data_IF_332628616740
#
_entry.id   IF_332628616740
#
_cell.length_a   1.000
_cell.length_b   1.000
_cell.length_c   1.000
_cell.angle_alpha   90.00
_cell.angle_beta   90.00
_cell.angle_gamma   90.00
#
_symmetry.space_group_name_H-M   'P 1'
#
loop_
_entity.id
_entity.type
_entity.pdbx_description
1 polymer ?
#
# COMPACT_ATOMS: atom_id res chain seq x y z
N UNK A 1 57.70 -1.23 33.19
CA UNK A 1 57.32 -0.43 31.55
C UNK A 1 57.36 -1.89 30.90
N UNK A 2 56.50 -1.78 29.04
CA UNK A 2 54.57 -1.11 29.78
C UNK A 2 54.35 -2.47 29.05
N UNK A 3 52.86 -2.51 28.87
CA UNK A 3 51.61 -3.16 29.03
C UNK A 3 51.30 -3.36 27.32
N UNK A 4 51.29 -4.51 26.74
CA UNK A 4 50.35 -4.82 25.62
C UNK A 4 48.61 -5.04 26.12
N UNK A 5 47.57 -5.29 25.99
CA UNK A 5 47.15 -4.37 24.70
C UNK A 5 46.09 -5.25 24.19
N UNK A 6 44.83 -4.54 24.97
CA UNK A 6 43.65 -5.60 24.94
C UNK A 6 43.55 -5.30 23.61
N UNK A 7 42.20 -6.74 23.55
CA UNK A 7 41.60 -7.28 21.89
C UNK A 7 39.80 -7.19 22.96
N UNK A 8 39.10 -6.23 22.59
CA UNK A 8 37.71 -6.03 23.27
C UNK A 8 37.37 -5.36 21.76
N UNK A 9 35.97 -5.70 20.90
CA UNK A 9 34.97 -4.59 20.58
C UNK A 9 34.94 -4.28 18.96
N UNK A 10 34.69 -5.55 18.18
CA UNK A 10 33.58 -5.02 17.46
C UNK A 10 32.73 -6.35 16.92
N UNK A 11 31.76 -6.30 17.33
CA UNK A 11 30.69 -7.53 17.46
C UNK A 11 29.08 -6.62 17.69
N UNK A 12 29.15 -4.89 18.64
CA UNK A 12 28.04 -4.69 18.76
C UNK A 12 27.33 -3.82 17.92
N UNK A 13 28.01 -2.67 16.63
CA UNK A 13 27.42 -2.23 16.14
C UNK A 13 26.24 -2.19 14.67
N UNK A 14 26.80 -3.54 14.59
CA UNK A 14 25.96 -4.03 12.95
C UNK A 14 24.48 -4.10 13.50
N UNK A 15 24.30 -4.37 14.51
CA UNK A 15 22.69 -5.32 15.22
C UNK A 15 22.01 -3.80 15.32
N UNK A 16 22.72 -2.41 15.96
CA UNK A 16 21.79 -1.31 16.50
C UNK A 16 21.17 -0.27 15.04
N UNK A 17 22.09 -0.61 13.90
CA UNK A 17 21.36 0.07 12.78
C UNK A 17 20.55 -0.96 11.87
N UNK A 18 20.18 -2.21 12.37
CA UNK A 18 18.61 -2.83 11.68
C UNK A 18 17.86 -2.78 12.80
N UNK A 19 18.18 -2.63 13.54
CA UNK A 19 17.25 -2.15 15.06
C UNK A 19 16.55 -0.86 14.88
N UNK A 20 17.49 0.49 14.54
CA UNK A 20 16.97 1.44 14.38
C UNK A 20 16.51 2.11 13.29
N UNK A 21 16.67 1.50 12.00
CA UNK A 21 15.83 1.19 10.40
C UNK A 21 14.65 0.68 10.79
N UNK A 22 14.38 -0.70 11.39
CA UNK A 22 13.31 -1.29 11.82
C UNK A 22 12.41 -0.55 12.69
N UNK A 23 12.99 0.40 13.52
CA UNK A 23 11.84 0.93 14.16
C UNK A 23 11.69 2.84 13.43
N UNK A 24 12.79 3.22 13.03
CA UNK A 24 12.35 4.32 12.08
C UNK A 24 10.89 3.75 11.16
N UNK A 25 11.26 2.30 10.19
CA UNK A 25 10.25 1.95 9.63
C UNK A 25 9.23 1.92 10.38
N UNK A 26 8.67 0.90 11.41
CA UNK A 26 7.73 1.54 12.60
C UNK A 26 7.10 2.27 13.39
N UNK A 27 8.36 3.57 13.27
CA UNK A 27 7.30 4.68 13.63
C UNK A 27 6.98 5.37 12.78
N UNK A 28 7.58 4.89 11.49
CA UNK A 28 6.97 5.66 9.97
C UNK A 28 5.52 5.00 9.63
N UNK A 29 5.49 3.85 9.55
CA UNK A 29 4.53 3.26 9.80
C UNK A 29 2.93 3.39 10.74
N UNK A 30 3.28 3.93 11.69
CA UNK A 30 2.37 4.29 12.74
C UNK A 30 1.81 5.42 12.77
N UNK A 31 2.41 6.70 12.44
CA UNK A 31 1.83 7.91 11.46
C UNK A 31 1.20 7.84 10.39
N UNK A 32 0.97 6.84 10.00
CA UNK A 32 0.05 6.29 8.63
C UNK A 32 -1.54 6.15 9.08
N UNK A 33 -2.48 6.18 8.28
CA UNK A 33 -3.29 5.38 8.58
C UNK A 33 -3.35 4.11 8.83
N UNK A 34 -3.63 3.38 9.75
CA UNK A 34 -3.45 2.48 9.70
C UNK A 34 -3.50 1.27 8.99
N UNK A 35 -2.62 0.89 8.23
CA UNK A 35 -3.31 -0.53 6.78
C UNK A 35 -3.44 -1.83 7.42
N UNK A 36 -4.71 -1.65 7.93
CA UNK A 36 -5.64 -2.40 8.05
C UNK A 36 -6.72 -2.46 7.41
N UNK A 37 -7.08 -3.95 7.41
CA UNK A 37 -8.35 -4.28 6.59
C UNK A 37 -9.82 -3.22 7.58
N UNK A 38 -10.80 -2.75 7.32
CA UNK A 38 -11.51 -2.59 7.80
C UNK A 38 -13.08 -2.35 6.31
N UNK A 39 -14.10 -2.35 7.59
CA UNK A 39 -15.23 -2.42 7.32
C UNK A 39 -15.92 -1.83 8.02
N UNK A 40 -16.94 -0.89 7.71
CA UNK A 40 -17.86 -0.52 8.61
C UNK A 40 -18.95 -0.09 7.89
N UNK A 41 -20.50 -0.03 8.41
CA UNK A 41 -21.60 -0.03 8.08
C UNK A 41 -21.64 -1.18 7.02
N UNK A 42 -20.99 -2.62 6.85
CA UNK A 42 -21.23 -3.25 5.82
C UNK A 42 -20.63 -3.35 4.58
N UNK A 43 -20.25 -2.28 4.14
CA UNK A 43 -19.66 -1.99 3.29
C UNK A 43 -17.95 -2.62 3.04
N UNK A 44 -17.50 -3.11 2.43
CA UNK A 44 -16.45 -4.73 2.47
C UNK A 44 -15.79 -4.43 0.80
N UNK A 45 -14.45 -4.44 0.84
CA UNK A 45 -13.50 -5.02 0.08
C UNK A 45 -13.11 -6.55 0.13
N UNK A 46 -13.85 -7.16 -0.69
CA UNK A 46 -13.57 -8.72 -0.60
C UNK A 46 -12.56 -9.07 -1.46
N UNK A 47 -12.44 -8.64 -2.60
CA UNK A 47 -11.32 -9.34 -3.20
C UNK A 47 -10.35 -7.76 -3.73
N UNK A 48 -9.20 -7.86 -4.09
CA UNK A 48 -7.94 -7.40 -4.25
C UNK A 48 -6.90 -8.12 -5.58
N UNK A 49 -7.04 -7.71 -6.70
CA UNK A 49 -5.84 -8.93 -7.38
C UNK A 49 -5.14 -7.22 -8.43
N UNK A 50 -4.07 -7.89 -8.03
CA UNK A 50 -3.14 -6.64 -8.74
C UNK A 50 -2.25 -7.76 -9.65
N UNK A 51 -1.91 -7.26 -10.97
CA UNK A 51 -0.97 -7.65 -11.49
C UNK A 51 -0.01 -6.78 -12.23
N UNK A 52 1.24 -7.06 -12.98
CA UNK A 52 2.17 -6.27 -13.75
C UNK A 52 0.77 -5.59 -15.04
N UNK A 53 1.16 -4.64 -15.54
CA UNK A 53 0.75 -4.63 -16.99
C UNK A 53 1.61 -4.76 -17.70
N UNK A 54 1.83 -6.12 -18.57
CA UNK A 54 2.79 -6.37 -19.65
C UNK A 54 2.86 -5.55 -20.59
N UNK A 55 2.51 -4.01 -20.88
CA UNK A 55 3.17 -3.05 -21.78
C UNK A 55 3.82 -2.25 -21.06
N UNK A 56 3.78 -1.47 -20.21
CA UNK A 56 4.21 -0.95 -19.54
C UNK A 56 5.18 -0.97 -18.38
N UNK A 57 6.16 -0.24 -18.00
CA UNK A 57 7.08 0.00 -16.86
C UNK A 57 6.49 0.50 -15.59
N UNK A 58 6.80 -0.69 -14.97
CA UNK A 58 6.21 0.41 -13.57
C UNK A 58 4.81 0.50 -13.18
N UNK A 59 3.65 0.32 -14.21
CA UNK A 59 2.36 -0.14 -14.61
C UNK A 59 1.26 -0.87 -13.93
N UNK A 60 0.80 -1.09 -13.36
CA UNK A 60 -0.02 -2.83 -12.67
C UNK A 60 -1.25 -1.92 -12.90
N UNK A 61 -2.02 -3.69 -13.05
CA UNK A 61 -3.46 -3.57 -13.81
C UNK A 61 -3.93 -3.99 -11.75
N UNK A 62 -5.42 -2.99 -11.67
CA UNK A 62 -6.31 -3.97 -10.39
C UNK A 62 -6.95 -4.12 -10.75
N UNK A 63 -7.62 -5.35 -9.76
CA UNK A 63 -9.25 -5.88 -9.72
C UNK A 63 -9.88 -5.57 -8.40
N UNK A 64 -10.99 -5.26 -8.47
CA UNK A 64 -11.37 -4.90 -6.78
C UNK A 64 -12.70 -5.59 -6.84
N UNK A 65 -13.17 -5.88 -5.89
CA UNK A 65 -14.49 -6.11 -5.74
C UNK A 65 -15.47 -5.94 -4.57
N UNK A 66 -16.14 -5.49 -4.58
CA UNK A 66 -16.57 -4.48 -3.29
C UNK A 66 -18.03 -5.09 -3.51
N UNK A 67 -18.48 -5.11 -2.26
CA UNK A 67 -19.47 -5.84 -1.16
C UNK A 67 -20.86 -4.78 -0.15
N UNK A 68 -21.42 -4.55 -0.25
CA UNK A 68 -22.55 -3.60 0.70
C UNK A 68 -23.41 -4.04 1.33
N UNK A 69 -23.75 -4.13 2.17
CA UNK A 69 -24.74 -5.14 2.99
C UNK A 69 -25.51 -4.22 3.31
N UNK A 70 -25.10 -3.24 3.75
CA UNK A 70 -25.64 -1.66 4.53
C UNK A 70 -26.55 -0.33 4.07
N UNK A 71 -26.31 0.38 4.28
CA UNK A 71 -26.99 1.65 3.40
C UNK A 71 -25.44 2.31 2.32
N UNK A 72 -26.56 2.32 1.10
CA UNK A 72 -25.81 3.05 -0.41
C UNK A 72 -24.32 3.71 0.15
N UNK A 73 -23.62 3.64 -0.47
CA UNK A 73 -22.15 4.17 -0.48
C UNK A 73 -21.74 4.90 -1.97
N UNK A 74 -21.59 6.40 -1.31
CA UNK A 74 -21.32 7.21 -2.24
C UNK A 74 -19.86 7.99 -2.22
N UNK A 75 -18.64 7.26 -2.93
CA UNK A 75 -17.28 8.10 -2.26
C UNK A 75 -16.06 7.84 -3.24
N UNK A 76 -15.10 7.89 -2.86
CA UNK A 76 -13.75 7.44 -3.21
C UNK A 76 -12.84 6.36 -3.50
N UNK A 77 -12.67 5.82 -4.40
CA UNK A 77 -11.60 4.80 -3.98
C UNK A 77 -10.11 5.64 -4.42
N UNK A 78 -9.43 5.63 -3.31
CA UNK A 78 -8.39 5.16 -3.62
C UNK A 78 -7.04 4.30 -3.65
N UNK A 79 -5.68 4.28 -4.12
CA UNK A 79 -5.00 3.05 -4.01
C UNK A 79 -3.79 3.96 -3.43
N UNK A 80 -2.90 3.40 -2.48
CA UNK A 80 -1.79 3.73 -1.94
C UNK A 80 -0.85 2.68 -2.01
N UNK A 81 0.16 2.52 -2.33
CA UNK A 81 1.66 1.68 -2.56
C UNK A 81 2.46 2.14 -1.55
N UNK A 82 3.10 1.25 -0.79
CA UNK A 82 4.23 1.82 -0.05
C UNK A 82 4.99 0.28 -0.78
N UNK A 83 6.49 0.70 -0.55
CA UNK A 83 7.62 0.05 -1.80
C UNK A 83 8.67 0.32 -1.48
N UNK A 84 9.85 -0.32 -1.51
CA UNK A 84 11.21 -0.02 -0.90
C UNK A 84 12.14 0.45 -2.10
N UNK A 85 12.93 1.90 -1.76
CA UNK A 85 13.50 2.94 -2.71
C UNK A 85 14.82 1.75 -3.29
N UNK A 86 15.88 1.61 -4.46
CA UNK A 86 17.18 1.37 -4.62
C UNK A 86 17.95 1.45 -3.01
N UNK A 87 17.38 2.93 -2.67
CA UNK A 87 18.76 2.82 -1.26
C UNK A 87 18.27 2.21 0.28
N UNK A 88 17.38 1.18 0.06
CA UNK A 88 16.88 0.25 1.30
C UNK A 88 15.42 0.90 1.52
N UNK A 89 14.88 2.33 1.80
CA UNK A 89 14.54 2.98 2.79
C UNK A 89 12.54 3.15 1.63
N UNK A 90 11.59 2.85 2.91
CA UNK A 90 10.02 2.38 2.12
C UNK A 90 9.40 3.72 2.40
N UNK A 91 9.07 4.31 1.03
CA UNK A 91 8.15 4.92 0.66
C UNK A 91 6.78 4.93 0.36
N UNK A 92 5.97 5.69 0.71
CA UNK A 92 4.86 5.81 0.54
C UNK A 92 4.51 6.58 -0.72
N UNK A 93 3.65 6.02 -2.00
CA UNK A 93 2.88 6.91 -2.89
C UNK A 93 1.53 6.62 -3.04
N UNK A 94 0.99 7.94 -2.80
CA UNK A 94 -0.71 7.74 -3.78
C UNK A 94 0.12 7.71 -5.30
N UNK A 95 -1.16 6.50 -5.66
CA UNK A 95 -1.17 6.47 -7.24
C UNK A 95 -2.20 7.44 -7.72
N UNK A 96 -1.65 8.31 -9.03
CA UNK A 96 -2.79 8.87 -9.41
C UNK A 96 -3.86 7.79 -9.53
N UNK A 97 -4.74 8.48 -9.67
CA UNK A 97 -6.46 7.51 -9.90
C UNK A 97 -6.82 6.59 -11.01
N UNK A 98 -6.07 5.36 -10.81
CA UNK A 98 -7.02 4.16 -10.81
C UNK A 98 -8.33 4.65 -12.14
N UNK A 99 -7.60 4.98 -13.50
CA UNK A 99 -8.64 4.53 -14.78
C UNK A 99 -9.45 3.60 -14.36
N UNK A 100 -10.47 3.13 -13.53
CA UNK A 100 -11.37 2.24 -13.79
C UNK A 100 -12.28 2.93 -14.94
N UNK A 101 -13.05 2.27 -15.65
CA UNK A 101 -14.17 3.22 -16.21
C UNK A 101 -15.01 4.14 -15.81
N UNK A 102 -14.32 4.70 -15.04
CA UNK A 102 -14.73 6.20 -14.22
C UNK A 102 -13.76 7.15 -15.38
N UNK A 103 -14.29 8.05 -16.20
CA UNK A 103 -13.61 8.92 -16.55
C UNK A 103 -13.07 9.96 -16.11
N UNK A 104 -11.53 10.53 -17.06
CA UNK A 104 -10.87 11.02 -15.49
C UNK A 104 -11.40 12.09 -14.93
N UNK A 105 -11.36 12.19 -13.86
CA UNK A 105 -11.13 13.27 -12.58
C UNK A 105 -12.65 12.67 -11.58
N UNK A 106 -11.73 12.21 -10.34
CA UNK A 106 -12.57 12.31 -9.25
C UNK A 106 -14.03 11.83 -9.07
N UNK A 107 -14.02 10.68 -9.80
CA UNK A 107 -16.17 10.48 -10.23
C UNK A 107 -16.44 9.76 -8.64
N UNK A 108 -17.47 10.18 -7.87
CA UNK A 108 -17.77 9.46 -7.09
C UNK A 108 -18.73 8.12 -7.86
N UNK A 109 -17.75 7.20 -7.41
CA UNK A 109 -18.35 5.53 -7.04
C UNK A 109 -19.06 5.72 -6.38
N UNK A 110 -20.39 4.39 -6.72
CA UNK A 110 -21.92 4.69 -5.83
C UNK A 110 -21.96 2.92 -5.88
N UNK A 111 -22.43 2.26 -4.65
CA UNK A 111 -22.08 1.31 -4.38
C UNK A 111 -23.28 0.63 -3.59
N UNK A 112 -24.30 0.22 -4.25
CA UNK A 112 -25.90 -0.30 -3.30
C UNK A 112 -25.56 -1.67 -2.90
N UNK A 113 -24.97 -2.41 -3.92
CA UNK A 113 -24.86 -3.99 -2.72
C UNK A 113 -23.73 -4.48 -3.91
N UNK A 114 -23.09 -4.25 -4.46
CA UNK A 114 -22.11 -4.65 -5.62
C UNK A 114 -21.43 -4.19 -6.52
N UNK A 115 -19.93 -4.20 -6.64
CA UNK A 115 -19.42 -3.36 -7.69
C UNK A 115 -18.01 -4.39 -7.77
N UNK A 116 -17.69 -4.28 -8.93
CA UNK A 116 -16.48 -4.66 -9.91
C UNK A 116 -15.77 -3.50 -10.03
N UNK A 117 -14.86 -3.01 -9.41
CA UNK A 117 -13.78 -1.70 -10.68
C UNK A 117 -12.34 -2.27 -10.68
N UNK A 118 -12.10 -2.45 -11.84
CA UNK A 118 -11.26 -2.35 -12.29
C UNK A 118 -10.46 -1.64 -13.05
N UNK A 119 -8.40 -1.21 -13.15
CA UNK A 119 -7.89 -0.33 -14.11
C UNK A 119 -6.73 -0.11 -13.96
N UNK A 120 -5.88 0.50 -13.97
CA UNK A 120 -5.18 0.65 -14.02
C UNK A 120 -4.34 1.78 -13.20
N UNK A 121 -2.77 1.57 -12.60
CA UNK A 121 -2.00 2.43 -11.88
C UNK A 121 -0.57 3.17 -12.25
N UNK A 122 0.22 4.19 -12.15
CA UNK A 122 1.40 3.56 -12.14
C UNK A 122 2.42 4.17 -10.92
N UNK A 123 3.58 3.40 -10.78
CA UNK A 123 4.13 3.54 -9.34
C UNK A 123 5.80 4.22 -9.95
N UNK A 124 6.01 5.19 -9.26
CA UNK A 124 6.84 5.57 -9.81
C UNK A 124 8.43 4.39 -9.72
N UNK A 125 9.69 4.79 -10.92
CA UNK A 125 10.58 3.63 -11.45
C UNK A 125 11.52 3.90 -10.09
N UNK A 126 11.57 4.17 -9.18
CA UNK A 126 12.15 3.86 -7.85
C UNK A 126 11.28 3.87 -7.05
N UNK A 127 10.33 2.55 -6.72
CA UNK A 127 9.82 2.10 -5.79
C UNK A 127 9.69 0.57 -6.34
N UNK A 128 9.82 -0.05 -5.64
CA UNK A 128 9.81 -1.71 -5.74
C UNK A 128 8.63 -1.65 -4.89
N UNK A 129 7.26 -2.21 -5.30
CA UNK A 129 6.22 -2.41 -4.16
C UNK A 129 5.99 -3.50 -3.70
N UNK A 130 5.75 -3.33 -2.25
CA UNK A 130 6.17 -4.65 -1.05
C UNK A 130 4.41 -4.26 -0.39
N UNK A 131 3.40 -3.69 -0.67
CA UNK A 131 1.85 -3.49 -0.01
C UNK A 131 1.61 -2.46 -0.85
N UNK A 132 0.17 -2.92 -1.39
CA UNK A 132 -0.66 -1.63 -1.67
C UNK A 132 -1.99 -1.61 -0.57
N UNK A 133 -2.91 -0.77 -0.72
CA UNK A 133 -3.56 -0.47 0.26
C UNK A 133 -4.81 0.17 -0.51
N UNK A 134 -6.04 -0.46 -0.60
CA UNK A 134 -7.21 0.00 -1.27
C UNK A 134 -7.93 0.89 -0.74
N UNK A 135 -8.60 2.27 -0.30
CA UNK A 135 -9.49 2.55 0.83
C UNK A 135 -10.58 2.91 0.13
N UNK A 136 -11.39 2.77 0.46
CA UNK A 136 -12.36 3.22 0.26
C UNK A 136 -13.37 4.41 0.95
N UNK A 137 -13.58 6.01 0.26
CA UNK A 137 -13.70 6.88 1.79
C UNK A 137 -15.27 7.92 1.01
N UNK A 138 -15.71 8.01 2.34
CA UNK A 138 -16.73 8.67 2.27
C UNK A 138 -16.90 10.07 2.93
N UNK A 139 -17.18 11.08 2.30
CA UNK A 139 -16.92 12.33 2.92
C UNK A 139 -15.18 12.42 3.55
N UNK A 140 -14.26 12.02 2.64
CA UNK A 140 -13.00 12.05 3.83
C UNK A 140 -12.72 10.96 4.57
N UNK A 141 -13.29 10.31 5.13
CA UNK A 141 -13.70 8.95 5.98
C UNK A 141 -13.56 7.88 5.23
N UNK A 142 -12.05 7.03 6.37
CA UNK A 142 -12.18 5.95 5.40
C UNK A 142 -13.57 4.62 5.77
N UNK A 143 -14.24 4.30 5.24
CA UNK A 143 -15.41 3.14 5.33
C UNK A 143 -15.20 1.70 4.86
N UNK A 144 -14.15 1.78 4.02
CA UNK A 144 -13.83 0.05 3.89
C UNK A 144 -12.30 0.21 3.59
N UNK A 145 -11.40 -0.98 3.80
CA UNK A 145 -10.16 -0.51 3.48
C UNK A 145 -9.26 -1.76 3.35
N UNK A 146 -8.39 -2.43 2.76
CA UNK A 146 -7.88 -3.79 2.04
C UNK A 146 -6.49 -3.72 1.66
N UNK A 147 -5.66 -3.90 2.51
CA UNK A 147 -3.87 -4.33 2.36
C UNK A 147 -3.80 -6.01 1.61
N UNK A 148 -2.90 -5.79 0.62
CA UNK A 148 -2.30 -6.74 -0.02
C UNK A 148 -0.80 -6.44 -0.15
N UNK A 149 -0.37 -7.65 0.58
CA UNK A 149 0.97 -7.85 0.20
C UNK A 149 1.60 -7.92 -1.10
N UNK A 150 2.53 -7.79 -1.68
CA UNK A 150 2.74 -7.97 -3.07
C UNK A 150 4.17 -8.65 -2.73
N UNK A 151 4.11 -10.05 -3.00
CA UNK A 151 5.12 -11.05 -2.95
C UNK A 151 6.17 -10.75 -4.51
N UNK A 152 7.45 -10.94 -3.96
CA UNK A 152 7.95 -10.49 -5.52
C UNK A 152 7.94 -11.54 -6.95
N UNK A 153 6.92 -12.74 -6.39
CA UNK A 153 6.74 -13.84 -7.41
C UNK A 153 5.18 -13.83 -8.08
N UNK A 154 4.66 -12.84 -7.71
CA UNK A 154 3.27 -12.36 -7.99
C UNK A 154 3.47 -11.13 -9.20
N UNK A 155 4.32 -10.98 -9.70
CA UNK A 155 4.27 -10.08 -10.34
C UNK A 155 5.16 -10.52 -11.75
N UNK A 156 5.70 -11.91 -12.31
CA UNK A 156 5.66 -12.19 -13.12
C UNK A 156 4.71 -12.79 -14.63
#
# INVERSE_FOLDING_TARGET
>A
MPILGGQEGKSSAALSETEAEAEAIRTSLERAPKWEDMNVDGLSITQVAVSRAASEDNSFRYDVTIENKGRRFIGNMEILVAGKTPAGVMKRTSTESAEANLSAGAELMSVARYLRASGKFSVPANISPRMIFVKLLEHGEIRASKVIWVQAENLS
#
